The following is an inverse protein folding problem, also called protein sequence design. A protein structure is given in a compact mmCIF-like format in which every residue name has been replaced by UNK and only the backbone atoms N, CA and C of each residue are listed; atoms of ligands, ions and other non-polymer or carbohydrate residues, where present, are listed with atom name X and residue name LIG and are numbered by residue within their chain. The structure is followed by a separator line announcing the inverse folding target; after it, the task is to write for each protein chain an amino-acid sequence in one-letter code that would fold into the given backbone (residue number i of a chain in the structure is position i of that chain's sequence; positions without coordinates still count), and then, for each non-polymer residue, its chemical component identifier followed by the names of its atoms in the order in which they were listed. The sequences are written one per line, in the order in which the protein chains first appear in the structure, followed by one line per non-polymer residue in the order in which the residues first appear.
data_IF_106428723766
#
_entry.id   IF_106428723766
#
_cell.length_a   1.000
_cell.length_b   1.000
_cell.length_c   1.000
_cell.angle_alpha   90.00
_cell.angle_beta   90.00
_cell.angle_gamma   90.00
#
_symmetry.space_group_name_H-M   'P 1'
#
loop_
_entity.id
_entity.type
_entity.pdbx_description
1 polymer ?
#
# COMPACT_ATOMS: atom_id res chain seq x y z
N UNK A 1 7.15 -5.78 16.31
CA UNK A 1 8.31 -5.26 16.16
C UNK A 1 8.32 -3.92 16.88
N UNK A 2 9.23 -3.51 18.29
CA UNK A 2 8.97 -3.01 18.53
C UNK A 2 10.87 -1.95 17.80
N UNK A 3 9.88 -0.66 17.35
CA UNK A 3 11.12 0.32 16.51
C UNK A 3 11.42 1.39 17.55
N UNK A 4 12.93 1.36 17.56
CA UNK A 4 13.25 3.09 18.17
C UNK A 4 13.44 4.06 16.74
N UNK A 5 12.93 5.30 17.08
CA UNK A 5 13.01 6.06 16.13
C UNK A 5 13.68 7.18 16.62
N UNK A 6 15.18 7.79 16.18
CA UNK A 6 15.50 9.65 16.50
C UNK A 6 14.53 10.60 16.35
N UNK A 7 13.79 11.00 17.51
CA UNK A 7 13.29 12.03 17.77
C UNK A 7 13.94 13.03 18.16
N UNK A 8 13.61 14.49 17.49
CA UNK A 8 14.43 15.60 17.41
C UNK A 8 14.08 15.72 18.94
N UNK A 9 13.58 16.00 19.94
CA UNK A 9 12.79 16.48 21.24
C UNK A 9 13.17 15.25 22.47
N UNK A 10 12.71 14.17 22.03
CA UNK A 10 12.54 13.00 23.32
C UNK A 10 13.80 12.27 22.81
N UNK A 11 14.92 12.22 21.85
CA UNK A 11 15.97 11.74 21.63
C UNK A 11 15.61 10.59 21.06
N UNK A 12 14.95 9.08 21.70
CA UNK A 12 14.41 7.73 20.92
C UNK A 12 12.94 8.38 21.48
N UNK A 13 12.06 8.08 20.54
CA UNK A 13 10.58 7.27 20.79
C UNK A 13 10.57 6.00 20.56
N UNK A 14 9.86 5.08 20.97
CA UNK A 14 9.22 4.06 20.17
C UNK A 14 7.74 3.80 19.71
N UNK A 15 8.42 3.16 18.55
CA UNK A 15 7.18 3.04 17.79
C UNK A 15 6.48 1.60 17.35
N UNK A 16 5.47 1.04 17.36
CA UNK A 16 4.99 0.15 17.14
C UNK A 16 4.52 -0.10 15.77
N UNK A 17 4.58 -0.84 15.09
CA UNK A 17 3.92 -0.92 13.49
C UNK A 17 4.64 -1.80 12.63
N UNK A 18 4.47 -1.79 11.47
CA UNK A 18 5.00 -2.35 10.31
C UNK A 18 5.76 -1.39 9.66
N UNK A 19 6.72 -1.38 8.92
CA UNK A 19 7.79 0.15 7.99
C UNK A 19 8.30 -0.42 6.96
N UNK A 20 7.93 0.39 5.92
CA UNK A 20 8.72 0.40 4.43
C UNK A 20 10.47 0.90 4.98
N UNK A 21 11.33 0.51 5.45
CA UNK A 21 12.49 0.97 5.34
C UNK A 21 13.70 0.60 3.53
N UNK A 22 13.38 1.59 2.96
CA UNK A 22 14.82 1.40 1.54
C UNK A 22 15.78 2.26 1.85
N UNK A 23 16.61 1.69 1.37
CA UNK A 23 18.31 1.98 1.17
C UNK A 23 17.71 3.46 0.00
N UNK A 24 18.87 4.49 -0.28
CA UNK A 24 18.22 5.85 -0.52
C UNK A 24 18.37 5.84 -1.93
N UNK A 25 18.82 4.71 -2.50
CA UNK A 25 19.40 4.50 -3.68
C UNK A 25 18.17 3.39 -4.32
N UNK A 26 17.47 2.96 -3.63
CA UNK A 26 16.20 1.76 -3.80
C UNK A 26 16.26 0.80 -4.27
N UNK A 27 17.89 -0.11 -3.81
CA UNK A 27 18.76 -1.18 -4.03
C UNK A 27 18.11 -2.38 -3.20
N UNK A 28 17.91 -1.88 -2.17
CA UNK A 28 16.59 -2.81 -1.08
C UNK A 28 15.98 -2.24 -0.14
N UNK A 29 14.92 -2.95 0.41
CA UNK A 29 13.69 -2.48 0.86
C UNK A 29 13.77 -3.75 1.91
N UNK A 30 13.86 -3.41 3.28
CA UNK A 30 12.80 -3.85 3.89
C UNK A 30 11.80 -3.27 4.75
N UNK A 31 10.41 -4.65 4.95
CA UNK A 31 9.71 -4.56 5.26
C UNK A 31 9.64 -4.68 7.17
N UNK A 32 9.94 -3.46 8.05
CA UNK A 32 10.61 -4.07 9.64
C UNK A 32 8.53 -4.25 10.07
N UNK A 33 8.68 -4.92 10.68
CA UNK A 33 7.22 -5.02 11.81
C UNK A 33 6.58 -5.93 12.08
N UNK A 34 5.55 -6.03 12.99
CA UNK A 34 4.75 -7.18 13.05
C UNK A 34 4.21 -7.45 11.32
N UNK A 35 4.09 -8.72 11.33
CA UNK A 35 3.57 -8.80 9.93
C UNK A 35 2.26 -7.53 9.51
N UNK A 36 2.25 -6.80 8.06
CA UNK A 36 1.19 -6.30 7.76
C UNK A 36 0.49 -7.09 7.84
N UNK A 37 -0.95 -6.41 8.02
CA UNK A 37 -2.45 -7.41 8.28
C UNK A 37 -2.78 -7.01 6.70
N UNK A 38 -3.59 -7.59 6.31
CA UNK A 38 -4.75 -7.26 4.68
C UNK A 38 -4.72 -5.50 5.18
N UNK A 39 -5.11 -5.00 5.94
CA UNK A 39 -6.05 -3.26 6.09
C UNK A 39 -4.25 -2.27 5.56
N UNK A 40 -3.19 -3.15 6.09
CA UNK A 40 -2.45 -1.80 5.33
C UNK A 40 -1.45 -2.35 4.52
N UNK A 41 -0.89 -3.75 3.97
CA UNK A 41 -0.34 -4.61 2.82
C UNK A 41 -0.44 -3.31 1.70
N UNK A 42 -1.50 -3.36 0.50
CA UNK A 42 -1.76 -2.74 -0.58
C UNK A 42 -0.32 -1.44 -0.14
N UNK A 43 -1.21 -0.43 0.46
CA UNK A 43 -0.41 0.30 0.81
C UNK A 43 0.99 0.87 0.25
N UNK A 44 1.74 0.25 1.76
CA UNK A 44 2.94 -0.68 1.70
C UNK A 44 3.69 -0.49 0.62
N UNK A 45 3.04 -1.65 -0.23
CA UNK A 45 3.66 -2.33 -1.13
C UNK A 45 3.45 -1.02 -2.81
N UNK A 46 2.40 -0.61 -2.62
CA UNK A 46 1.96 0.44 -3.41
C UNK A 46 3.63 1.84 -3.27
N UNK A 47 3.46 2.00 -1.74
CA UNK A 47 5.04 2.69 -1.61
C UNK A 47 6.13 2.11 -1.71
N UNK A 48 6.27 0.88 -1.96
CA UNK A 48 7.84 0.17 -2.15
C UNK A 48 8.06 0.56 -3.54
N UNK A 49 7.18 0.31 -4.37
CA UNK A 49 6.83 0.46 -6.11
C UNK A 49 7.28 1.91 -6.02
N UNK A 50 6.96 2.85 -5.52
CA UNK A 50 6.90 3.92 -6.50
C UNK A 50 8.29 4.37 -5.53
N UNK A 51 8.80 4.43 -4.63
CA UNK A 51 10.34 4.34 -3.72
C UNK A 51 11.69 3.81 -4.43
N UNK A 52 11.39 2.41 -4.80
CA UNK A 52 12.00 1.28 -5.32
C UNK A 52 12.41 1.57 -6.65
N UNK A 53 11.40 1.56 -7.35
CA UNK A 53 11.14 1.84 -8.73
C UNK A 53 10.47 2.73 -8.61
N UNK A 54 11.32 3.57 -9.34
CA UNK A 54 10.37 5.23 -9.84
C UNK A 54 10.41 4.98 -10.71
N UNK A 55 11.74 4.76 -12.12
CA UNK A 55 11.68 4.66 -13.04
C UNK A 55 9.86 4.11 -14.29
N UNK A 56 10.56 2.64 -13.51
CA UNK A 56 9.49 1.75 -13.71
C UNK A 56 8.29 2.05 -13.64
N UNK A 57 7.68 2.72 -12.33
CA UNK A 57 6.35 3.08 -11.94
C UNK A 57 6.21 4.51 -12.78
N UNK A 58 7.17 5.01 -13.28
CA UNK A 58 6.40 6.56 -14.14
C UNK A 58 6.59 5.47 -15.64
N UNK A 59 7.04 4.26 -16.03
CA UNK A 59 6.77 3.89 -17.48
C UNK A 59 5.55 3.23 -17.61
N UNK A 60 4.74 3.50 -19.08
CA UNK A 60 3.70 3.43 -19.36
C UNK A 60 3.09 2.07 -18.71
N UNK A 61 3.85 1.42 -19.46
CA UNK A 61 3.29 -0.38 -19.49
C UNK A 61 3.17 -0.38 -17.40
N UNK A 62 3.73 -0.42 -17.17
CA UNK A 62 3.18 -0.05 -15.28
C UNK A 62 2.18 0.40 -15.41
N UNK A 63 2.53 1.43 -15.49
CA UNK A 63 1.09 2.88 -15.09
C UNK A 63 -0.26 2.53 -15.70
N UNK A 64 -0.13 2.01 -16.71
CA UNK A 64 -1.53 0.80 -17.67
C UNK A 64 -1.84 -0.25 -16.60
N UNK A 65 -0.68 -0.91 -16.37
CA UNK A 65 -1.12 -2.13 -15.59
C UNK A 65 -1.74 -1.90 -14.10
N UNK A 66 -0.83 -0.98 -13.67
CA UNK A 66 -1.01 -0.65 -12.23
C UNK A 66 -2.87 -0.12 -12.17
N UNK A 67 -3.22 0.81 -12.95
CA UNK A 67 -4.46 1.51 -13.02
C UNK A 67 -5.27 0.12 -12.90
N UNK A 68 -5.06 -0.75 -14.31
CA UNK A 68 -6.15 -2.02 -14.38
C UNK A 68 -6.18 -2.88 -13.00
N UNK A 69 -5.27 -2.83 -11.99
CA UNK A 69 -5.10 -3.28 -11.03
C UNK A 69 -6.26 -2.98 -9.66
N UNK A 70 -5.83 -1.31 -9.93
CA UNK A 70 -6.42 -0.39 -9.08
C UNK A 70 -7.40 0.69 -9.68
N UNK A 71 -8.39 0.25 -9.61
CA UNK A 71 -9.56 1.17 -10.52
C UNK A 71 -9.86 2.41 -10.02
N UNK A 72 -9.34 2.52 -8.75
CA UNK A 72 -9.20 3.96 -7.84
C UNK A 72 -8.75 3.74 -6.97
N UNK A 73 -8.14 4.87 -6.47
CA UNK A 73 -6.98 5.13 -5.07
C UNK A 73 -8.04 5.35 -3.99
N UNK A 74 -7.88 4.82 -2.80
CA UNK A 74 -8.37 5.54 -1.23
C UNK A 74 -8.99 6.73 -1.48
N UNK A 75 -8.14 7.99 -1.81
CA UNK A 75 -8.65 8.94 -1.98
C UNK A 75 -10.06 9.36 -2.54
N UNK A 76 -10.26 8.56 -4.33
CA UNK A 76 -11.58 8.49 -4.82
C UNK A 76 -12.45 7.92 -4.07
N UNK A 77 -12.19 6.54 -3.64
CA UNK A 77 -13.13 5.48 -2.60
C UNK A 77 -13.87 6.34 -1.51
N UNK A 78 -13.08 6.80 -0.70
CA UNK A 78 -13.42 7.48 0.60
C UNK A 78 -14.30 8.98 0.50
N UNK A 79 -14.48 9.13 -1.10
CA UNK A 79 -15.30 10.85 -1.61
C UNK A 79 -16.81 10.04 -2.30
N UNK A 80 -16.20 8.76 -2.79
CA UNK A 80 -17.59 8.58 -4.14
C UNK A 80 -17.77 7.25 -3.51
N UNK A 81 -19.16 6.93 -2.88
CA UNK A 81 -19.69 6.07 -2.31
C UNK A 81 -20.21 5.00 -3.57
N UNK A 82 -20.69 5.45 -4.78
CA UNK A 82 -21.24 4.47 -6.01
C UNK A 82 -20.02 4.35 -6.47
N UNK A 83 -18.64 4.80 -6.92
CA UNK A 83 -17.37 4.11 -6.74
C UNK A 83 -16.76 3.32 -6.13
N UNK A 84 -17.02 3.38 -5.04
CA UNK A 84 -16.76 2.40 -3.71
C UNK A 84 -17.56 0.93 -4.30
N UNK A 85 -18.95 1.74 -4.16
CA UNK A 85 -19.76 -0.34 -4.14
C UNK A 85 -19.29 -0.87 -5.39
N UNK A 86 -18.60 0.04 -6.43
CA UNK A 86 -18.75 -0.91 -7.98
C UNK A 86 -17.27 -1.90 -7.59
N UNK A 87 -16.06 -1.47 -7.30
CA UNK A 87 -15.15 -1.69 -6.32
C UNK A 87 -15.45 -2.91 -5.88
N UNK A 88 -16.02 -2.36 -4.83
CA UNK A 88 -16.43 -3.70 -4.08
C UNK A 88 -16.97 -4.85 -4.06
N UNK A 89 -18.09 -4.70 -5.25
CA UNK A 89 -19.11 -5.25 -5.94
C UNK A 89 -17.83 -6.47 -7.24
N UNK A 90 -17.09 -6.02 -7.50
CA UNK A 90 -15.83 -6.12 -8.33
C UNK A 90 -15.11 -7.05 -7.84
N UNK A 91 -14.47 -6.91 -6.50
CA UNK A 91 -14.09 -7.74 -5.89
C UNK A 91 -14.44 -8.68 -5.05
N UNK A 92 -15.79 -8.48 -4.52
CA UNK A 92 -16.61 -10.10 -4.28
C UNK A 92 -16.58 -10.82 -5.39
N UNK A 93 -17.14 -10.58 -6.67
CA UNK A 93 -16.87 -10.93 -7.76
C UNK A 93 -15.85 -12.23 -7.46
N UNK A 94 -14.45 -11.37 -7.49
CA UNK A 94 -13.59 -12.38 -8.12
C UNK A 94 -12.53 -13.06 -6.94
N UNK A 95 -13.14 -12.61 -6.00
CA UNK A 95 -13.35 -13.54 -5.11
C UNK A 95 -13.93 -14.55 -4.28
N UNK A 96 -15.03 -14.06 -5.02
CA UNK A 96 -16.00 -15.66 -5.00
C UNK A 96 -17.06 -15.74 -3.56
N UNK A 97 -16.74 -13.99 -2.81
CA UNK A 97 -17.18 -13.86 -1.93
C UNK A 97 -18.91 -13.46 -1.55
N UNK A 98 -19.60 -13.41 -3.04
CA UNK A 98 -20.67 -13.61 -3.16
C UNK A 98 -21.46 -14.83 -2.50
N UNK A 99 -21.70 -14.32 -1.30
CA UNK A 99 -23.44 -14.89 -0.26
C UNK A 99 -23.94 -15.71 -1.63
N UNK A 100 -24.16 -17.14 -1.99
CA UNK A 100 -25.43 -17.46 -2.95
C UNK A 100 -26.60 -17.40 -1.64
N UNK A 101 -27.12 -16.55 -2.38
CA UNK A 101 -28.85 -16.36 -1.96
C UNK A 101 -29.53 -17.65 -1.79
#
# INVERSE_FOLDING_TARGET
VQIIKKDAKNGGILQFGTELVAAADGTIAALLGASPGASVTVSIMLDLIRRCFPEQAKSEGWRTKLDEIFPAMADVLSKDAERYHEVQTQSNKRLQLDIPS
#
